data_IF_534227064063
#
_entry.id   IF_534227064063
#
_cell.length_a   1.000
_cell.length_b   1.000
_cell.length_c   1.000
_cell.angle_alpha   90.00
_cell.angle_beta   90.00
_cell.angle_gamma   90.00
#
_symmetry.space_group_name_H-M   'P 1'
#
loop_
_entity.id
_entity.type
_entity.pdbx_description
1 polymer ?
#
# COMPACT_ATOMS: atom_id res chain seq x y z
N UNK A 1 -7.17 -3.47 -9.38
CA UNK A 1 -8.46 -2.95 -8.51
C UNK A 1 -7.65 -1.91 -7.35
N UNK A 2 -8.25 -1.12 -6.91
CA UNK A 2 -7.74 -0.23 -6.13
C UNK A 2 -8.30 -0.64 -4.71
N UNK A 3 -7.09 -0.22 -3.81
CA UNK A 3 -7.65 -0.99 -2.25
C UNK A 3 -8.60 -0.24 -1.43
N UNK A 4 -9.40 -0.96 -1.10
CA UNK A 4 -10.71 0.03 -0.44
C UNK A 4 -9.90 0.32 1.37
N UNK A 5 -10.34 1.23 1.92
CA UNK A 5 -10.41 2.16 2.78
C UNK A 5 -10.86 1.01 3.95
N UNK A 6 -10.23 0.14 4.73
CA UNK A 6 -10.27 -0.76 5.75
C UNK A 6 -9.56 -1.81 5.25
N UNK A 7 -9.13 -2.26 4.18
CA UNK A 7 -7.84 -3.30 3.34
C UNK A 7 -6.85 -3.66 4.57
N UNK A 8 -7.08 -4.71 5.00
CA UNK A 8 -6.01 -5.40 5.66
C UNK A 8 -4.93 -6.05 4.83
N UNK A 9 -3.12 -5.58 4.71
CA UNK A 9 -2.34 -6.35 4.09
C UNK A 9 -1.66 -6.52 4.85
N UNK A 10 -1.59 -7.58 5.64
CA UNK A 10 -1.31 -8.34 6.63
C UNK A 10 -1.31 -7.46 7.56
N UNK A 11 0.15 -6.74 8.59
CA UNK A 11 0.29 -5.98 9.60
C UNK A 11 -0.24 -4.44 9.37
N UNK A 12 -0.70 -4.06 8.05
CA UNK A 12 -0.85 -2.58 7.29
C UNK A 12 -2.49 -2.62 7.39
N UNK A 13 -3.15 -1.88 7.92
CA UNK A 13 -4.45 -1.41 7.60
C UNK A 13 -4.48 -0.30 6.92
N UNK A 14 -5.34 -0.45 5.85
CA UNK A 14 -5.45 1.01 4.89
C UNK A 14 -6.45 1.41 4.94
N UNK A 15 -6.00 2.98 5.28
CA UNK A 15 -6.95 4.27 6.05
C UNK A 15 -7.43 4.85 5.00
N UNK A 16 -6.61 5.28 3.77
CA UNK A 16 -6.97 5.76 2.54
C UNK A 16 -5.70 5.91 1.54
N UNK A 17 -6.52 6.46 0.19
CA UNK A 17 -5.62 6.87 -0.89
C UNK A 17 -5.08 8.01 -0.71
N UNK A 18 -3.66 8.06 -0.63
CA UNK A 18 -2.94 9.55 -0.87
C UNK A 18 -2.26 9.89 -1.62
N UNK A 19 -2.04 9.20 -2.90
CA UNK A 19 -1.52 9.61 -4.22
C UNK A 19 -1.29 8.85 -5.00
N UNK A 20 -1.64 9.45 -6.54
CA UNK A 20 -1.44 7.92 -7.45
C UNK A 20 -0.25 8.70 -8.77
N UNK A 21 0.31 7.91 -9.44
CA UNK A 21 1.17 8.91 -10.22
C UNK A 21 1.31 7.28 -10.97
N UNK A 22 2.52 7.92 -12.45
CA UNK A 22 2.86 6.83 -13.21
C UNK A 22 3.51 5.84 -12.33
N UNK A 23 3.56 5.31 -11.51
CA UNK A 23 4.71 3.90 -10.57
C UNK A 23 3.79 3.23 -9.80
N UNK A 24 2.38 3.78 -10.06
CA UNK A 24 1.09 3.30 -9.10
C UNK A 24 0.40 4.33 -7.84
N UNK A 25 0.00 3.91 -7.10
CA UNK A 25 -0.58 4.09 -6.65
C UNK A 25 -0.15 4.20 -5.09
N UNK A 26 -0.38 5.10 -4.08
CA UNK A 26 0.16 5.44 -2.66
C UNK A 26 -1.33 5.79 -1.55
N UNK A 27 -1.36 4.62 -0.75
CA UNK A 27 -1.87 4.97 0.14
C UNK A 27 -1.35 4.95 1.74
N UNK A 28 -2.20 5.51 2.60
CA UNK A 28 -2.12 5.92 3.97
C UNK A 28 -2.63 3.98 4.79
N UNK A 29 -1.48 4.00 5.48
CA UNK A 29 -1.86 2.52 6.02
C UNK A 29 -1.59 3.23 7.68
N UNK A 30 -1.81 2.42 8.63
CA UNK A 30 -1.41 2.17 10.11
C UNK A 30 -0.98 1.10 9.56
N UNK A 31 0.39 0.97 10.56
CA UNK A 31 1.60 -0.18 10.80
C UNK A 31 0.99 -0.86 12.32
N UNK A 32 -0.01 -1.72 12.28
CA UNK A 32 -0.48 -2.38 13.70
C UNK A 32 0.69 -2.71 14.37
N UNK A 33 2.08 -3.37 13.82
CA UNK A 33 2.69 -3.97 14.96
C UNK A 33 4.03 -3.23 15.50
N UNK A 34 4.07 -1.63 14.96
CA UNK A 34 4.53 -0.54 15.41
C UNK A 34 4.24 0.36 15.69
N UNK A 35 2.56 0.14 15.88
CA UNK A 35 1.64 1.49 15.49
C UNK A 35 1.97 2.93 15.53
N UNK A 36 1.98 3.17 13.66
CA UNK A 36 2.58 4.09 13.40
C UNK A 36 2.36 4.18 11.81
N UNK A 37 1.79 5.68 11.85
CA UNK A 37 1.41 5.93 10.29
C UNK A 37 2.51 5.14 9.45
N UNK A 38 1.75 4.92 7.81
CA UNK A 38 2.74 4.40 7.13
C UNK A 38 2.38 4.67 5.73
N UNK A 39 3.29 5.08 4.51
CA UNK A 39 2.82 4.98 3.24
C UNK A 39 2.99 3.62 2.45
N UNK A 40 1.95 3.25 2.00
CA UNK A 40 2.08 1.74 1.64
C UNK A 40 2.09 2.40 -0.06
N UNK A 41 3.17 2.05 -1.32
CA UNK A 41 3.04 2.01 -2.78
C UNK A 41 2.77 0.86 -3.48
N UNK A 42 1.67 1.00 -3.41
CA UNK A 42 1.21 0.17 -5.05
C UNK A 42 1.91 0.17 -6.00
N UNK A 43 1.87 -1.05 -6.33
CA UNK A 43 2.71 -1.00 -7.75
C UNK A 43 2.19 -1.74 -8.92
N UNK A 44 1.38 -0.82 -10.17
CA UNK A 44 0.71 -2.31 -11.17
C UNK A 44 1.58 -2.96 -11.24
N UNK A 45 1.14 -4.47 -11.84
CA UNK A 45 1.21 -5.65 -12.35
C UNK A 45 1.79 -5.83 -13.46
N UNK A 46 2.93 -4.94 -14.04
CA UNK A 46 3.96 -5.04 -15.11
C UNK A 46 5.48 -6.02 -14.81
N UNK A 47 4.81 -7.46 -14.24
CA UNK A 47 5.75 -7.98 -14.23
C UNK A 47 5.54 -9.48 -13.98
N UNK A 48 5.58 -10.08 -15.14
CA UNK A 48 5.03 -12.01 -15.24
C UNK A 48 5.42 -12.85 -13.94
N UNK A 49 4.37 -13.31 -13.05
CA UNK A 49 4.47 -13.94 -12.04
C UNK A 49 3.91 -13.36 -10.62
N UNK A 50 2.33 -14.17 -10.87
CA UNK A 50 1.55 -14.64 -9.76
C UNK A 50 0.76 -13.04 -9.51
N UNK A 51 -0.61 -13.27 -8.93
CA UNK A 51 -1.93 -12.30 -8.78
C UNK A 51 -1.22 -11.90 -7.17
N UNK A 52 -0.54 -11.24 -7.21
CA UNK A 52 -0.50 -10.38 -5.63
C UNK A 52 0.42 -9.07 -5.98
N UNK A 53 -0.64 -8.03 -5.79
CA UNK A 53 0.06 -6.57 -5.69
C UNK A 53 0.90 -6.44 -4.97
N UNK A 54 2.16 -5.75 -5.13
CA UNK A 54 3.58 -5.76 -4.23
C UNK A 54 3.66 -4.60 -3.86
N UNK A 55 3.25 -4.84 -3.07
CA UNK A 55 3.38 -3.43 -2.09
C UNK A 55 4.74 -3.50 -1.56
N UNK A 56 5.19 -2.15 -1.62
CA UNK A 56 6.67 -1.40 -1.20
C UNK A 56 6.41 -0.30 -0.09
N UNK A 57 6.29 -0.79 1.10
CA UNK A 57 7.05 0.60 2.42
C UNK A 57 7.86 1.29 1.69
N UNK A 58 7.38 2.67 1.77
CA UNK A 58 8.39 3.89 2.26
C UNK A 58 7.58 4.75 2.94
N UNK A 59 9.05 4.44 4.05
CA UNK A 59 8.54 5.23 5.22
C UNK A 59 8.97 6.21 5.31
N UNK A 60 7.97 6.78 5.37
CA UNK A 60 8.13 8.95 5.81
C UNK A 60 9.42 9.00 6.72
N UNK A 61 10.34 9.37 6.87
CA UNK A 61 11.34 9.82 7.21
C UNK A 61 11.17 10.58 8.93
#
# INVERSE_FOLDING_TARGET
MPLTPGTALGPYSVTAKIGEGGMGEVYQATDTKLDRDVALKVLPEVGEGEAGARVRRVASR
#
